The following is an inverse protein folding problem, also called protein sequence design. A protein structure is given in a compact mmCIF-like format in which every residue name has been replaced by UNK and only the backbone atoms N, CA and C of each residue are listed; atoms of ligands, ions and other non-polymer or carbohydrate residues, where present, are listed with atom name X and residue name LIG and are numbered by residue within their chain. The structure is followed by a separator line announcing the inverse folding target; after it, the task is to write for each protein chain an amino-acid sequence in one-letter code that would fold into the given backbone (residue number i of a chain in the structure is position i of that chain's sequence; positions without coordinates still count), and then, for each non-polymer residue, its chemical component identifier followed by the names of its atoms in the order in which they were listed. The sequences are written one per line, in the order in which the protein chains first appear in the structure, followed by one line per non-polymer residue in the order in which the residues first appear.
data_IF_611783862975
#
_entry.id   IF_611783862975
#
_cell.length_a   1.000
_cell.length_b   1.000
_cell.length_c   1.000
_cell.angle_alpha   90.00
_cell.angle_beta   90.00
_cell.angle_gamma   90.00
#
_symmetry.space_group_name_H-M   'P 1'
#
loop_
_entity.id
_entity.type
_entity.pdbx_description
1 polymer ?
#
# COMPACT_ATOMS: atom_id res chain seq x y z
N UNK A 1 16.82 14.80 -19.43
CA UNK A 1 16.36 14.34 -18.29
C UNK A 1 15.66 13.31 -18.04
N UNK A 2 16.04 11.77 -17.66
CA UNK A 2 15.49 10.40 -17.78
C UNK A 2 14.80 10.82 -16.21
N UNK A 3 13.87 11.29 -16.01
CA UNK A 3 13.41 10.76 -14.04
C UNK A 3 13.78 9.17 -14.21
N UNK A 4 14.75 9.07 -13.56
CA UNK A 4 14.75 8.18 -12.16
C UNK A 4 13.76 7.86 -11.29
N UNK A 5 12.53 7.68 -11.83
CA UNK A 5 11.37 6.96 -10.65
C UNK A 5 12.14 5.94 -10.13
N UNK A 6 13.21 6.05 -8.99
CA UNK A 6 13.39 5.57 -7.26
C UNK A 6 11.82 5.45 -7.32
N UNK A 7 11.68 3.88 -7.41
CA UNK A 7 10.88 3.08 -7.11
C UNK A 7 10.44 3.70 -5.19
N UNK A 8 9.21 4.26 -5.06
CA UNK A 8 9.03 4.54 -3.96
C UNK A 8 8.95 3.33 -3.31
N UNK A 9 9.46 2.89 -2.55
CA UNK A 9 8.92 0.96 -1.90
C UNK A 9 8.02 1.71 -1.18
N UNK A 10 6.77 1.82 -1.74
CA UNK A 10 5.75 1.33 -1.24
C UNK A 10 5.14 -0.29 -0.95
N UNK A 11 5.89 -0.17 0.35
CA UNK A 11 5.50 -1.72 1.24
C UNK A 11 3.89 -1.99 1.07
N UNK A 12 3.98 -3.30 0.67
CA UNK A 12 2.65 -3.83 0.48
C UNK A 12 1.68 -4.24 1.77
N UNK A 13 0.63 -3.38 2.10
CA UNK A 13 0.12 -3.91 3.18
C UNK A 13 -0.15 -5.04 3.74
N UNK A 14 0.29 -4.99 4.77
CA UNK A 14 0.26 -6.94 5.34
C UNK A 14 -0.91 -7.14 5.39
N UNK A 15 -2.02 -6.45 5.90
CA UNK A 15 -3.19 -6.97 6.41
C UNK A 15 -3.72 -7.13 5.22
N UNK A 16 -4.22 -6.78 4.04
CA UNK A 16 -4.65 -6.54 2.66
C UNK A 16 -3.94 -7.58 1.69
N UNK A 17 -2.64 -7.66 2.41
CA UNK A 17 -1.70 -8.33 1.27
C UNK A 17 -2.09 -7.38 -0.26
N UNK A 18 -1.77 -5.72 0.06
CA UNK A 18 -2.24 -5.06 -0.80
C UNK A 18 -3.50 -5.31 -2.23
N UNK A 19 -4.37 -5.53 -1.66
CA UNK A 19 -5.78 -6.13 -2.43
C UNK A 19 -6.39 -4.34 -2.07
N UNK A 20 -6.38 -3.78 -0.48
CA UNK A 20 -6.84 -3.00 -0.50
C UNK A 20 -8.34 -3.54 0.25
N UNK A 21 -8.46 -4.73 0.63
CA UNK A 21 -9.87 -5.28 1.04
C UNK A 21 -9.28 -6.33 1.95
N UNK A 22 -9.93 -6.38 3.18
CA UNK A 22 -9.63 -7.59 4.38
C UNK A 22 -11.63 -8.09 4.13
N UNK A 23 -11.73 -9.13 4.27
CA UNK A 23 -13.20 -9.80 4.41
C UNK A 23 -13.96 -8.79 3.63
N UNK A 24 -13.75 -9.02 2.62
CA UNK A 24 -14.75 -7.94 2.04
C UNK A 24 -15.34 -6.33 1.98
N UNK A 25 -14.05 -5.88 2.86
CA UNK A 25 -14.58 -4.86 3.23
C UNK A 25 -13.19 -4.08 3.19
N UNK A 26 -13.18 -2.58 3.50
CA UNK A 26 -11.82 -1.70 2.40
C UNK A 26 -11.12 -2.42 3.74
N UNK A 27 -9.94 -1.82 3.57
CA UNK A 27 -8.64 -2.57 4.44
C UNK A 27 -8.37 -1.20 5.15
N UNK A 28 -8.74 -1.26 6.51
CA UNK A 28 -8.69 -0.26 7.82
C UNK A 28 -6.98 0.39 7.88
N UNK A 29 -5.95 -0.78 7.78
CA UNK A 29 -4.73 -0.21 8.12
C UNK A 29 -3.95 0.10 6.59
N UNK A 30 -4.73 0.66 5.56
CA UNK A 30 -4.26 1.28 4.46
C UNK A 30 -5.35 1.77 3.84
N UNK A 31 -6.52 2.30 4.43
CA UNK A 31 -7.64 3.01 4.04
C UNK A 31 -7.85 2.70 2.60
N UNK A 32 -7.58 1.04 2.23
CA UNK A 32 -7.94 0.83 0.69
C UNK A 32 -7.06 1.00 -0.48
N UNK A 33 -5.87 1.78 0.08
CA UNK A 33 -4.81 1.82 -1.02
C UNK A 33 -4.08 0.98 -1.18
N UNK A 34 -3.63 -0.34 -0.85
CA UNK A 34 -3.36 -1.63 -0.46
C UNK A 34 -1.59 -1.36 0.18
N UNK A 35 -1.20 -0.19 0.15
CA UNK A 35 0.29 0.50 0.61
C UNK A 35 0.02 0.14 1.91
N UNK A 36 1.24 -0.27 2.20
CA UNK A 36 1.54 -0.27 3.72
C UNK A 36 2.64 0.91 4.20
N UNK A 37 1.64 2.21 4.61
CA UNK A 37 1.93 3.37 4.97
C UNK A 37 2.43 3.97 6.67
N UNK A 38 2.97 2.83 7.14
CA UNK A 38 3.07 2.65 8.42
C UNK A 38 4.99 3.27 8.32
N UNK A 39 5.23 3.49 7.52
CA UNK A 39 6.65 4.15 7.60
C UNK A 39 7.08 5.52 7.13
N UNK A 40 5.64 6.34 7.51
CA UNK A 40 6.72 7.96 8.05
C UNK A 40 6.48 8.64 9.32
#
# INVERSE_FOLDING_TARGET
MTMDATPVVRYRCCTCNGTGLTDDQTCADCDGSGIDNHGA
#
